data_IF_646926387942
#
_entry.id   IF_646926387942
#
_cell.length_a   1.000
_cell.length_b   1.000
_cell.length_c   1.000
_cell.angle_alpha   90.00
_cell.angle_beta   90.00
_cell.angle_gamma   90.00
#
_symmetry.space_group_name_H-M   'P 1'
#
loop_
_entity.id
_entity.type
_entity.pdbx_description
1 polymer ?
#
# COMPACT_ATOMS: atom_id res chain seq x y z
N UNK A 1 5.12 -26.77 0.69
CA UNK A 1 4.72 -25.47 1.03
C UNK A 1 3.59 -24.82 0.11
N UNK A 2 2.50 -23.90 0.89
CA UNK A 2 1.64 -23.53 -0.18
C UNK A 2 1.93 -21.99 -0.20
N UNK A 3 1.94 -21.42 -1.24
CA UNK A 3 1.65 -20.44 -1.78
C UNK A 3 0.31 -19.50 -1.94
N UNK A 4 0.09 -17.89 -1.52
CA UNK A 4 -1.07 -17.70 -1.30
C UNK A 4 -2.28 -17.98 -0.97
N UNK A 5 -2.13 -18.93 0.31
CA UNK A 5 -3.10 -19.56 1.11
C UNK A 5 -4.70 -18.95 1.25
N UNK A 6 -4.28 -17.85 1.66
CA UNK A 6 -5.58 -16.77 1.65
C UNK A 6 -6.58 -17.47 0.65
N UNK A 7 -6.17 -17.60 -0.97
CA UNK A 7 -6.90 -17.54 -1.70
C UNK A 7 -7.64 -18.98 -1.48
N UNK A 8 -7.08 -19.74 -0.80
CA UNK A 8 -8.23 -21.29 -0.61
C UNK A 8 -9.60 -21.25 0.35
N UNK A 9 -9.29 -19.80 0.89
CA UNK A 9 -10.80 -19.50 1.46
C UNK A 9 -11.75 -18.90 0.52
N UNK A 10 -11.58 -18.53 -0.79
CA UNK A 10 -12.49 -18.35 -1.01
C UNK A 10 -12.79 -19.51 -2.20
N UNK A 11 -12.34 -21.35 -2.12
CA UNK A 11 -12.04 -21.64 -3.33
C UNK A 11 -13.49 -22.66 -2.85
N UNK A 12 -14.35 -22.86 -3.95
CA UNK A 12 -15.46 -23.60 -3.61
C UNK A 12 -15.40 -24.81 -2.96
N UNK A 13 -14.11 -26.04 -3.26
CA UNK A 13 -14.15 -27.45 -2.90
C UNK A 13 -12.74 -27.34 -2.06
N UNK A 14 -12.40 -26.05 -1.31
CA UNK A 14 -11.41 -26.27 -0.39
C UNK A 14 -11.77 -25.39 0.76
N UNK A 15 -12.42 -24.52 0.57
CA UNK A 15 -12.77 -24.01 1.76
C UNK A 15 -13.95 -24.82 3.01
N UNK A 16 -13.09 -25.74 3.44
CA UNK A 16 -14.30 -26.76 4.14
C UNK A 16 -13.65 -27.09 5.44
N UNK A 17 -14.24 -27.68 6.19
CA UNK A 17 -13.96 -28.05 7.86
C UNK A 17 -13.14 -29.04 7.43
N UNK A 18 -13.00 -30.13 6.67
CA UNK A 18 -12.40 -31.25 5.91
C UNK A 18 -11.35 -31.25 5.74
N UNK A 19 -10.96 -29.88 4.86
CA UNK A 19 -9.34 -29.56 3.92
C UNK A 19 -8.75 -29.10 5.66
N UNK A 20 -9.47 -27.82 5.91
CA UNK A 20 -8.57 -27.61 7.22
C UNK A 20 -8.42 -28.82 8.15
N UNK A 21 -9.02 -29.32 8.53
CA UNK A 21 -9.22 -30.64 9.64
C UNK A 21 -7.88 -31.46 9.04
N UNK A 22 -8.27 -32.07 7.97
CA UNK A 22 -7.18 -32.78 7.37
C UNK A 22 -5.13 -32.03 6.91
N UNK A 23 -5.37 -31.07 6.91
CA UNK A 23 -4.20 -30.21 7.19
C UNK A 23 -3.67 -30.08 7.90
N UNK A 24 -4.64 -29.77 9.45
CA UNK A 24 -3.87 -29.38 10.54
C UNK A 24 -3.61 -31.08 11.21
N UNK A 25 -4.40 -32.39 10.81
CA UNK A 25 -3.89 -33.10 11.20
C UNK A 25 -2.75 -33.75 10.43
N UNK A 26 -2.49 -33.99 9.32
CA UNK A 26 -1.48 -33.88 8.71
C UNK A 26 0.20 -33.17 9.43
N UNK A 27 -0.19 -31.78 9.63
CA UNK A 27 0.99 -31.25 10.13
C UNK A 27 1.55 -31.38 11.48
N UNK A 28 0.38 -32.38 12.09
CA UNK A 28 0.73 -32.38 13.55
C UNK A 28 0.87 -33.98 13.89
N UNK A 29 0.66 -34.69 13.41
CA UNK A 29 0.84 -36.18 13.15
C UNK A 29 2.22 -36.61 12.56
N UNK A 30 2.86 -35.93 11.80
CA UNK A 30 3.76 -36.46 11.20
C UNK A 30 4.77 -35.78 11.28
N UNK A 31 5.75 -35.82 12.32
CA UNK A 31 7.00 -34.93 12.65
C UNK A 31 8.16 -34.82 11.36
N UNK A 32 8.12 -35.41 10.33
CA UNK A 32 8.77 -35.32 9.37
C UNK A 32 8.36 -34.17 8.06
N UNK A 33 7.49 -34.09 8.98
CA UNK A 33 6.51 -32.84 7.45
C UNK A 33 6.75 -31.78 8.07
N UNK A 34 6.65 -30.71 7.66
CA UNK A 34 6.95 -29.31 7.61
C UNK A 34 6.06 -28.65 7.01
N UNK A 35 4.61 -28.17 7.18
CA UNK A 35 4.47 -27.12 6.73
C UNK A 35 4.38 -25.76 6.72
N UNK A 36 5.00 -24.97 5.58
CA UNK A 36 4.92 -23.45 5.42
C UNK A 36 4.14 -22.39 4.75
N UNK A 37 3.01 -22.00 5.15
CA UNK A 37 2.15 -21.01 4.28
C UNK A 37 2.52 -19.98 4.03
N UNK A 38 2.31 -19.53 3.28
CA UNK A 38 2.53 -18.07 2.54
C UNK A 38 1.57 -17.06 2.35
N UNK A 39 1.26 -16.05 2.83
CA UNK A 39 -0.45 -15.31 2.25
C UNK A 39 -0.23 -13.98 3.06
N UNK A 40 -1.13 -13.25 2.13
CA UNK A 40 -1.58 -11.40 2.67
C UNK A 40 -2.20 -11.60 3.64
N UNK A 41 -2.91 -12.39 4.51
CA UNK A 41 -3.36 -12.49 5.57
C UNK A 41 -2.94 -13.09 7.07
N UNK A 42 -3.28 -12.09 8.05
CA UNK A 42 -2.82 -12.73 9.47
C UNK A 42 -3.09 -14.02 9.94
N UNK A 43 -2.48 -14.99 10.66
CA UNK A 43 -3.09 -15.66 11.27
C UNK A 43 -4.23 -15.49 11.73
N UNK A 44 -4.22 -14.51 13.00
CA UNK A 44 -5.80 -14.29 13.72
C UNK A 44 -6.88 -14.25 12.53
N UNK A 45 -6.71 -13.42 11.10
CA UNK A 45 -7.61 -13.56 10.11
C UNK A 45 -8.30 -14.46 9.52
N UNK A 46 -7.28 -15.51 9.08
CA UNK A 46 -7.64 -16.77 8.73
C UNK A 46 -8.50 -17.61 9.99
N UNK A 47 -7.85 -17.81 11.20
CA UNK A 47 -8.55 -18.16 11.97
C UNK A 47 -10.47 -17.40 12.25
N UNK A 48 -10.42 -16.60 12.09
CA UNK A 48 -11.50 -15.88 12.16
C UNK A 48 -12.84 -16.21 11.08
N UNK A 49 -11.56 -15.98 10.10
CA UNK A 49 -12.70 -16.26 8.70
C UNK A 49 -12.79 -18.08 8.27
N UNK A 50 -12.04 -18.78 9.26
CA UNK A 50 -12.32 -20.27 9.25
C UNK A 50 -13.43 -20.51 10.35
N UNK A 51 -13.38 -19.57 11.43
CA UNK A 51 -14.36 -19.88 12.78
C UNK A 51 -15.59 -20.98 12.50
N UNK A 52 -16.45 -20.37 11.62
CA UNK A 52 -17.60 -21.14 11.35
C UNK A 52 -17.76 -22.53 10.64
N UNK A 53 -16.50 -22.92 10.15
CA UNK A 53 -16.39 -24.65 10.25
C UNK A 53 -15.78 -25.13 11.35
N UNK A 54 -15.58 -24.51 12.68
CA UNK A 54 -15.27 -25.01 13.35
C UNK A 54 -15.92 -25.59 14.42
N UNK A 55 -17.27 -25.55 14.25
CA UNK A 55 -18.49 -25.95 15.34
C UNK A 55 -18.38 -27.16 15.94
N UNK A 56 -17.79 -27.77 15.72
CA UNK A 56 -17.47 -29.63 16.18
C UNK A 56 -16.30 -29.61 17.36
N UNK A 57 -15.41 -28.78 17.60
CA UNK A 57 -14.12 -28.63 18.21
C UNK A 57 -13.67 -27.53 18.75
N UNK A 58 -14.43 -26.15 18.59
CA UNK A 58 -14.32 -25.02 19.24
C UNK A 58 -12.98 -24.63 19.05
N UNK A 59 -11.92 -25.40 18.47
CA UNK A 59 -10.42 -24.86 18.65
C UNK A 59 -9.84 -24.54 17.62
N UNK A 60 -9.12 -22.92 16.87
CA UNK A 60 -9.34 -22.66 15.52
C UNK A 60 -8.04 -23.78 14.84
N UNK A 61 -8.07 -23.84 13.61
CA UNK A 61 -7.71 -24.67 12.59
C UNK A 61 -6.23 -24.50 12.48
N UNK A 62 -5.64 -23.10 12.72
CA UNK A 62 -4.21 -22.82 12.44
C UNK A 62 -3.60 -22.66 13.77
N UNK A 63 -3.87 -22.84 14.87
CA UNK A 63 -3.51 -22.73 16.08
C UNK A 63 -1.66 -23.82 16.43
N UNK A 64 -1.48 -24.43 15.11
CA UNK A 64 -0.63 -25.39 14.78
C UNK A 64 0.81 -24.83 14.36
N UNK A 65 0.31 -23.32 13.96
CA UNK A 65 1.09 -22.87 13.05
C UNK A 65 1.76 -21.46 14.03
N UNK A 66 2.88 -20.87 13.35
CA UNK A 66 3.50 -19.54 14.15
C UNK A 66 3.48 -18.57 12.55
N UNK A 67 2.72 -17.38 12.61
CA UNK A 67 3.66 -16.68 11.89
C UNK A 67 4.47 -15.89 12.23
N UNK A 68 4.83 -15.77 10.54
CA UNK A 68 6.36 -15.05 10.75
C UNK A 68 5.48 -13.66 9.95
N UNK A 69 5.73 -12.52 10.26
CA UNK A 69 5.27 -11.34 9.24
C UNK A 69 7.20 -10.74 8.68
N UNK A 70 6.69 -10.94 6.96
CA UNK A 70 8.05 -10.21 6.93
C UNK A 70 7.85 -8.68 7.07
N UNK A 71 8.56 -8.15 7.78
CA UNK A 71 8.39 -6.42 7.66
C UNK A 71 9.37 -6.03 6.51
N UNK A 72 9.26 -4.62 6.04
CA UNK A 72 9.71 -3.46 5.08
C UNK A 72 11.31 -3.93 5.58
N UNK A 73 12.37 -3.44 4.67
CA UNK A 73 13.48 -3.41 4.57
C UNK A 73 14.03 -2.62 5.54
N UNK A 74 14.69 -2.81 6.56
CA UNK A 74 15.91 -1.48 7.64
C UNK A 74 15.86 -0.89 6.47
N UNK A 75 15.81 0.90 6.47
CA UNK A 75 16.30 1.84 5.74
C UNK A 75 18.04 1.39 5.29
N UNK A 76 19.06 0.86 6.41
CA UNK A 76 20.52 0.14 6.12
C UNK A 76 20.41 -0.83 4.84
N UNK A 77 19.32 -1.40 4.95
CA UNK A 77 18.70 -3.13 4.30
C UNK A 77 18.74 -2.36 2.94
N UNK A 78 17.79 -1.53 2.69
CA UNK A 78 17.57 -1.21 1.43
C UNK A 78 18.80 -0.28 0.85
N UNK A 79 19.56 0.37 1.79
CA UNK A 79 20.42 1.08 1.02
C UNK A 79 21.99 -0.23 0.70
N UNK A 80 21.37 -1.30 1.43
CA UNK A 80 22.99 -1.93 1.07
C UNK A 80 22.46 -3.02 -0.29
N UNK A 81 21.10 -2.91 -0.71
CA UNK A 81 20.46 -3.46 -1.79
C UNK A 81 20.74 -2.58 -2.97
N UNK A 82 20.64 -1.53 -2.64
CA UNK A 82 20.71 -0.36 -4.11
C UNK A 82 22.10 -0.03 -3.95
N UNK A 83 23.06 -0.51 -3.36
CA UNK A 83 25.16 -0.47 -3.80
C UNK A 83 25.11 -1.67 -4.50
N UNK A 84 24.30 -2.78 -4.44
CA UNK A 84 24.64 -3.57 -5.34
C UNK A 84 24.39 -3.55 -6.92
N UNK A 85 23.61 -2.21 -7.30
CA UNK A 85 23.95 -1.95 -8.53
C UNK A 85 25.77 -1.02 -8.58
N UNK A 86 26.06 -0.63 -8.04
CA UNK A 86 27.94 -0.56 -8.59
C UNK A 86 27.48 0.96 -8.52
N UNK A 87 28.77 1.15 -9.56
CA UNK A 87 28.64 2.88 -9.99
C UNK A 87 27.22 3.31 -11.44
N UNK A 88 26.78 2.25 -11.65
CA UNK A 88 25.50 2.23 -12.48
C UNK A 88 24.90 2.81 -11.75
N UNK A 89 24.36 2.74 -10.72
CA UNK A 89 23.37 4.21 -9.73
C UNK A 89 24.13 4.91 -8.65
N UNK A 90 23.94 6.49 -9.35
CA UNK A 90 24.81 7.31 -8.81
C UNK A 90 23.91 7.90 -7.69
N UNK A 91 24.46 8.40 -6.34
CA UNK A 91 24.19 8.86 -5.13
C UNK A 91 22.24 9.57 -5.26
N UNK A 92 22.06 9.78 -6.17
CA UNK A 92 20.75 10.91 -6.48
C UNK A 92 19.74 9.83 -7.12
N UNK A 93 20.00 8.74 -8.11
CA UNK A 93 19.10 7.91 -8.27
C UNK A 93 18.91 6.62 -7.17
N UNK A 94 19.91 6.44 -6.12
CA UNK A 94 19.69 6.04 -5.09
C UNK A 94 18.54 6.82 -4.06
N UNK A 95 18.57 7.76 -3.88
CA UNK A 95 17.64 8.85 -3.10
C UNK A 95 16.60 8.60 -3.92
N UNK A 96 16.12 8.98 -5.29
CA UNK A 96 15.34 9.08 -5.99
C UNK A 96 14.49 7.34 -5.78
N UNK A 97 15.08 6.72 -5.92
CA UNK A 97 14.74 5.21 -5.58
C UNK A 97 14.19 4.90 -4.31
N UNK A 98 14.61 5.83 -3.12
CA UNK A 98 14.24 4.93 -2.16
C UNK A 98 12.79 6.07 -1.44
N UNK A 99 13.46 7.31 -1.93
CA UNK A 99 12.28 8.22 -1.75
C UNK A 99 10.52 7.75 -2.13
N UNK A 100 10.56 7.30 -3.82
CA UNK A 100 9.51 6.76 -4.40
C UNK A 100 8.81 5.35 -3.98
N UNK A 101 9.75 4.26 -3.41
CA UNK A 101 9.75 3.56 -3.05
C UNK A 101 9.61 2.64 -1.54
N UNK A 102 9.98 3.92 -0.83
CA UNK A 102 10.28 3.41 0.61
C UNK A 102 11.30 2.47 0.98
N UNK A 103 10.49 1.68 1.96
CA UNK A 103 11.07 0.44 2.32
C UNK A 103 10.57 -0.90 1.73
N UNK A 104 9.64 -0.39 1.31
CA UNK A 104 8.82 -2.17 0.32
C UNK A 104 9.63 -2.75 -0.34
N UNK A 105 9.98 -3.87 -0.20
CA UNK A 105 10.91 -4.92 -1.27
C UNK A 105 10.09 -4.98 -2.19
N UNK A 106 9.35 -5.02 -2.84
CA UNK A 106 8.27 -5.02 -4.38
C UNK A 106 8.92 -3.72 -4.99
N UNK A 107 8.50 -2.40 -4.06
CA UNK A 107 8.62 -1.49 -4.56
C UNK A 107 10.62 -0.59 -5.23
N UNK A 108 11.03 -1.16 -4.25
CA UNK A 108 12.26 -1.04 -4.01
C UNK A 108 13.17 -1.54 -5.40
N UNK A 109 12.56 -2.76 -5.79
CA UNK A 109 13.13 -3.69 -6.42
C UNK A 109 12.12 -3.49 -8.09
N UNK A 110 11.31 -2.89 -8.08
CA UNK A 110 11.14 -2.44 -9.18
C UNK A 110 11.15 -1.23 -9.56
N UNK A 111 11.30 -0.36 -8.69
CA UNK A 111 12.00 0.92 -9.26
C UNK A 111 13.35 0.88 -9.21
N UNK A 112 14.43 -0.17 -8.91
CA UNK A 112 15.83 -0.57 -9.41
C UNK A 112 15.69 -0.71 -10.58
N UNK A 113 14.67 -1.84 -11.09
CA UNK A 113 14.54 -2.77 -12.44
C UNK A 113 14.88 -1.35 -13.10
N UNK A 114 13.07 -1.11 -13.31
CA UNK A 114 13.00 0.25 -13.84
C UNK A 114 13.65 1.11 -14.42
N UNK A 115 14.85 2.30 -13.19
CA UNK A 115 15.97 2.80 -13.67
C UNK A 115 17.00 1.76 -14.32
N UNK A 116 17.19 0.73 -14.23
CA UNK A 116 18.30 0.03 -14.56
C UNK A 116 17.70 -0.04 -16.36
N UNK A 117 16.60 -0.65 -15.78
CA UNK A 117 16.12 -0.60 -17.86
C UNK A 117 16.50 1.03 -18.20
N UNK A 118 16.29 1.94 -17.96
CA UNK A 118 16.79 3.23 -18.55
C UNK A 118 18.11 3.50 -18.95
N UNK A 119 18.76 2.77 -18.18
CA UNK A 119 20.22 3.05 -18.43
C UNK A 119 20.74 2.03 -19.70
N UNK A 120 19.95 1.10 -19.55
CA UNK A 120 20.11 0.07 -20.76
C UNK A 120 19.32 0.96 -22.37
N UNK A 121 18.66 1.14 -21.97
CA UNK A 121 18.18 1.80 -23.21
C UNK A 121 18.69 3.49 -23.56
N UNK A 122 20.02 3.38 -23.21
CA UNK A 122 20.97 4.51 -23.09
C UNK A 122 20.55 6.23 -23.20
N UNK A 123 19.62 5.65 -22.14
CA UNK A 123 19.08 7.64 -21.52
C UNK A 123 20.18 8.29 -21.35
N UNK A 124 20.63 9.36 -21.43
CA UNK A 124 21.78 9.83 -20.86
C UNK A 124 21.55 11.22 -20.25
N UNK A 125 20.49 11.32 -19.98
CA UNK A 125 19.82 12.37 -19.15
C UNK A 125 19.22 11.98 -17.54
N UNK A 126 20.14 12.47 -16.55
CA UNK A 126 19.35 11.86 -15.74
C UNK A 126 18.15 12.41 -14.89
N UNK A 127 17.85 13.18 -15.51
CA UNK A 127 16.68 13.51 -15.10
C UNK A 127 15.45 12.66 -15.66
N UNK A 128 15.06 12.73 -17.21
CA UNK A 128 14.90 12.07 -18.07
C UNK A 128 14.72 10.46 -17.45
N UNK A 129 15.37 10.29 -17.38
CA UNK A 129 15.88 8.63 -17.04
C UNK A 129 15.21 7.89 -15.96
N UNK A 130 14.70 9.40 -14.87
CA UNK A 130 14.52 9.02 -13.56
C UNK A 130 12.86 9.14 -13.48
N UNK A 131 12.26 10.09 -14.31
CA UNK A 131 11.58 10.51 -14.90
C UNK A 131 10.42 8.84 -15.64
N UNK A 132 11.36 8.45 -16.49
CA UNK A 132 10.90 6.92 -17.02
C UNK A 132 10.58 6.00 -16.23
N UNK A 133 11.79 6.01 -15.07
CA UNK A 133 11.73 4.80 -13.81
C UNK A 133 10.62 4.96 -13.52
N UNK A 134 10.56 6.03 -12.92
CA UNK A 134 9.13 6.72 -12.45
C UNK A 134 8.18 6.08 -12.75
N UNK A 135 7.29 6.32 -14.07
CA UNK A 135 6.70 6.31 -15.29
C UNK A 135 6.35 4.42 -14.62
N UNK A 136 7.39 3.80 -15.05
CA UNK A 136 7.46 2.12 -15.18
C UNK A 136 7.06 1.44 -14.00
N UNK A 137 7.31 2.47 -12.91
CA UNK A 137 7.39 2.05 -11.61
C UNK A 137 5.59 1.60 -10.93
N UNK A 138 5.10 3.61 -11.35
CA UNK A 138 4.02 3.68 -11.48
C UNK A 138 2.98 2.74 -12.52
N UNK A 139 3.12 2.12 -13.26
CA UNK A 139 2.18 1.56 -14.06
C UNK A 139 2.37 -0.23 -13.57
N UNK A 140 3.50 -0.52 -13.40
CA UNK A 140 4.18 -1.57 -12.39
C UNK A 140 3.67 -2.06 -11.44
N UNK A 141 3.11 -1.35 -10.52
CA UNK A 141 2.53 -0.72 -9.27
C UNK A 141 1.04 -0.14 -8.76
N UNK A 142 0.90 -0.55 -9.81
CA UNK A 142 -0.73 -0.11 -9.91
C UNK A 142 -1.60 -1.35 -9.96
N UNK A 143 -1.54 -2.36 -10.55
CA UNK A 143 -2.35 -3.42 -10.19
C UNK A 143 -2.21 -4.17 -8.33
N UNK A 144 -1.18 -3.75 -8.07
CA UNK A 144 -0.61 -4.39 -6.26
C UNK A 144 -1.45 -3.11 -5.75
N UNK A 145 -1.71 -2.17 -6.10
CA UNK A 145 -2.08 -1.32 -5.18
C UNK A 145 -3.92 -1.34 -5.24
N UNK A 146 -4.58 -1.85 -6.30
CA UNK A 146 -5.50 -1.52 -6.44
C UNK A 146 -6.13 -3.36 -5.91
N UNK A 147 -4.92 -4.13 -5.63
CA UNK A 147 -5.56 -5.60 -5.11
C UNK A 147 -5.26 -4.64 -3.33
N UNK A 148 -4.26 -4.40 -3.11
CA UNK A 148 -3.65 -3.68 -1.44
C UNK A 148 -4.89 -3.06 -1.20
N UNK A 149 -5.24 -2.06 -1.77
CA UNK A 149 -6.76 -1.42 -1.54
C UNK A 149 -7.78 -2.25 -1.17
N UNK A 150 -7.68 -3.06 -1.80
CA UNK A 150 -9.47 -3.70 -1.89
C UNK A 150 -9.18 -5.10 -0.64
N UNK A 151 -7.66 -5.57 -0.16
CA UNK A 151 -7.58 -6.35 0.90
C UNK A 151 -7.82 -5.79 2.05
N UNK A 152 -7.85 -4.34 2.38
CA UNK A 152 -7.80 -3.10 3.15
C UNK A 152 -9.49 -3.12 3.59
N UNK A 153 -9.25 -2.83 5.79
CA UNK A 153 -10.46 -2.78 5.61
C UNK A 153 -11.20 -1.25 5.49
N UNK A 154 -12.54 -0.80 5.17
CA UNK A 154 -12.74 0.64 4.86
C UNK A 154 -11.93 1.44 5.70
N UNK A 155 -11.97 0.92 7.38
CA UNK A 155 -11.03 1.81 8.42
C UNK A 155 -9.31 2.15 7.82
N UNK A 156 -8.85 1.13 7.17
CA UNK A 156 -7.50 1.22 6.91
C UNK A 156 -7.34 2.29 5.77
N UNK A 157 -8.51 1.87 4.75
CA UNK A 157 -8.47 2.85 3.38
C UNK A 157 -8.65 4.57 3.96
N UNK A 158 -9.61 4.46 4.57
CA UNK A 158 -10.34 5.75 4.79
C UNK A 158 -8.68 6.37 5.91
N UNK A 159 -7.78 5.94 6.66
CA UNK A 159 -6.84 6.18 7.34
C UNK A 159 -5.60 6.79 7.07
N UNK A 160 -5.40 6.08 5.53
CA UNK A 160 -4.73 5.94 4.18
C UNK A 160 -4.85 7.42 3.37
N UNK A 161 -6.44 7.18 3.33
CA UNK A 161 -6.02 8.20 2.52
C UNK A 161 -6.32 9.66 3.06
N UNK A 162 -6.82 9.59 4.57
CA UNK A 162 -6.51 11.00 5.72
C UNK A 162 -5.15 11.23 5.63
N UNK A 163 -4.29 10.01 5.84
CA UNK A 163 -2.66 10.93 5.79
C UNK A 163 -2.22 11.01 4.14
N UNK A 164 -2.81 10.62 3.38
CA UNK A 164 -2.10 11.15 2.14
C UNK A 164 -2.75 12.58 2.01
N UNK A 165 -4.08 12.85 2.06
CA UNK A 165 -4.88 14.05 1.60
C UNK A 165 -3.98 15.54 2.18
N UNK A 166 -2.99 15.16 3.63
CA UNK A 166 -1.94 15.61 4.15
C UNK A 166 -0.68 15.85 3.30
N UNK A 167 -0.47 14.78 2.73
CA UNK A 167 1.24 14.95 2.07
C UNK A 167 0.90 15.27 0.11
N UNK A 168 -0.33 15.22 -0.33
CA UNK A 168 -0.17 15.35 -1.70
C UNK A 168 0.20 16.65 -1.89
N UNK A 169 -0.71 17.88 -0.90
CA UNK A 169 -0.88 18.72 -1.27
C UNK A 169 1.36 19.76 -1.24
N UNK A 170 1.74 18.69 -0.58
CA UNK A 170 2.90 19.36 -0.09
C UNK A 170 3.86 18.98 -1.56
N UNK A 171 3.66 17.87 -2.12
CA UNK A 171 4.18 17.81 -3.63
C UNK A 171 3.99 18.63 -4.32
N UNK A 172 2.78 19.55 -4.78
CA UNK A 172 3.25 20.51 -5.07
C UNK A 172 2.92 21.68 -4.76
N UNK A 173 4.59 22.50 -4.54
CA UNK A 173 4.44 23.98 -4.27
C UNK A 173 3.34 25.07 -4.25
N UNK A 174 2.76 25.00 -3.24
CA UNK A 174 1.75 26.38 -2.69
C UNK A 174 0.36 25.98 -2.18
N UNK A 175 0.21 24.91 -2.18
CA UNK A 175 -1.45 24.29 -1.40
C UNK A 175 -1.19 24.06 -0.17
N UNK A 176 -2.28 25.09 1.09
CA UNK A 176 -2.09 24.29 2.01
C UNK A 176 -3.68 24.00 2.05
N UNK A 177 -4.16 22.41 2.33
CA UNK A 177 -4.83 22.12 2.50
C UNK A 177 -5.72 22.20 3.85
N UNK A 178 -6.60 22.60 4.42
CA UNK A 178 -6.75 23.15 5.82
C UNK A 178 -7.84 21.64 5.52
N UNK A 179 -7.05 20.59 6.60
CA UNK A 179 -8.35 19.43 6.42
C UNK A 179 -8.54 19.12 7.69
N UNK A 180 -8.72 20.35 9.11
CA UNK A 180 -8.41 20.21 10.09
C UNK A 180 -9.79 19.32 10.79
N UNK A 181 -10.59 19.01 10.20
CA UNK A 181 -11.57 17.82 10.50
C UNK A 181 -11.40 16.61 10.36
N UNK A 182 -11.43 16.63 8.98
CA UNK A 182 -10.68 14.53 8.88
C UNK A 182 -10.03 14.74 9.50
N UNK A 183 -8.41 15.42 10.04
CA UNK A 183 -7.34 15.39 10.61
C UNK A 183 -8.37 14.85 12.60
N UNK A 184 -8.79 15.70 12.85
CA UNK A 184 -9.54 15.12 13.73
C UNK A 184 -10.06 13.77 14.38
N UNK A 185 -10.91 13.48 13.69
CA UNK A 185 -11.74 12.59 13.63
C UNK A 185 -10.72 11.29 13.07
N UNK A 186 -9.55 11.20 12.43
CA UNK A 186 -8.35 10.31 12.68
C UNK A 186 -7.58 9.58 14.29
N UNK A 187 -7.79 10.69 15.03
CA UNK A 187 -7.97 10.44 16.67
C UNK A 187 -8.47 9.09 16.92
N UNK A 188 -9.53 8.88 15.95
CA UNK A 188 -10.65 7.83 16.57
C UNK A 188 -10.35 6.50 15.93
N UNK A 189 -8.82 6.71 14.33
CA UNK A 189 -8.60 5.88 14.03
C UNK A 189 -8.19 5.04 15.18
N UNK A 190 -8.47 3.35 15.50
CA UNK A 190 -7.92 2.20 16.07
C UNK A 190 -6.25 2.49 15.61
N UNK A 191 -5.37 2.53 16.88
CA UNK A 191 -4.12 1.93 16.79
C UNK A 191 -3.69 1.17 16.35
N UNK A 192 -4.29 -0.20 15.76
CA UNK A 192 -4.40 -0.73 14.66
C UNK A 192 -4.13 -1.15 14.02
N UNK A 193 -5.13 -0.34 12.99
CA UNK A 193 -5.01 0.08 11.66
C UNK A 193 -3.65 0.65 11.46
N UNK A 194 -3.02 1.79 11.94
CA UNK A 194 -1.78 1.93 12.23
C UNK A 194 -0.52 1.58 12.02
N UNK A 195 -0.81 0.61 13.35
CA UNK A 195 0.03 -0.30 13.68
C UNK A 195 0.34 -0.71 12.69
N UNK A 196 -0.91 -1.68 11.78
CA UNK A 196 -0.26 -2.90 10.84
C UNK A 196 0.02 -1.94 9.33
N UNK A 197 -0.36 -0.76 9.11
CA UNK A 197 0.45 -0.05 7.95
C UNK A 197 1.76 0.49 8.25
N UNK A 198 1.98 0.43 9.43
CA UNK A 198 3.37 1.08 9.93
C UNK A 198 4.53 -0.21 9.33
N UNK A 199 4.00 -1.58 10.06
CA UNK A 199 4.37 -2.86 10.19
C UNK A 199 4.64 -3.10 8.64
N UNK A 200 3.70 -2.90 7.58
CA UNK A 200 4.07 -2.99 6.71
C UNK A 200 4.78 -2.26 5.04
N UNK A 201 4.97 -1.32 5.99
CA UNK A 201 5.72 -0.13 5.38
C UNK A 201 4.99 0.58 4.24
N UNK A 202 3.58 1.03 4.61
CA UNK A 202 3.20 2.26 4.02
C UNK A 202 3.25 3.18 4.58
N UNK A 203 3.29 3.86 5.89
CA UNK A 203 2.98 4.51 6.73
C UNK A 203 4.61 4.44 7.15
N UNK A 204 4.96 5.70 8.70
CA UNK A 204 5.46 5.89 9.01
C UNK A 204 5.93 7.35 9.85
N UNK A 205 5.70 7.33 11.54
CA UNK A 205 6.10 8.27 12.29
C UNK A 205 6.61 9.57 11.78
N UNK A 206 5.89 10.75 11.83
CA UNK A 206 6.25 11.51 11.28
C UNK A 206 5.61 12.81 11.78
N UNK A 207 6.21 13.43 12.83
CA UNK A 207 6.28 14.50 14.21
C UNK A 207 5.56 15.66 13.15
N UNK A 208 6.31 16.17 11.80
CA UNK A 208 6.12 17.35 11.17
C UNK A 208 4.99 16.97 10.38
N UNK A 209 4.34 15.92 10.41
CA UNK A 209 3.18 16.04 9.42
C UNK A 209 1.67 16.05 10.78
N UNK A 210 0.66 17.36 10.11
CA UNK A 210 -0.54 17.21 11.16
C UNK A 210 -1.01 15.83 11.59
N UNK A 211 -0.70 14.60 10.79
CA UNK A 211 -1.32 13.60 11.33
C UNK A 211 -0.37 12.62 12.31
N UNK A 212 0.56 12.94 12.56
CA UNK A 212 1.38 11.99 13.39
C UNK A 212 2.24 10.95 12.04
N UNK A 213 1.97 10.74 11.05
CA UNK A 213 1.93 10.27 10.62
C UNK A 213 2.53 10.38 8.71
N UNK A 214 3.42 9.75 7.76
CA UNK A 214 3.29 9.87 6.55
C UNK A 214 3.31 8.56 5.62
N UNK A 215 2.89 9.15 4.45
CA UNK A 215 3.19 7.53 3.71
C UNK A 215 4.37 7.44 3.01
N UNK A 216 5.00 6.20 3.19
CA UNK A 216 6.60 5.79 2.66
C UNK A 216 6.51 5.87 1.02
N UNK A 217 6.69 4.97 0.83
CA UNK A 217 6.03 4.75 -0.70
C UNK A 217 5.48 6.32 -1.43
N UNK A 218 6.64 7.14 -1.58
CA UNK A 218 5.61 8.05 -2.72
C UNK A 218 4.93 7.60 -3.66
N UNK A 219 4.93 7.07 -4.45
CA UNK A 219 3.93 5.66 -5.78
C UNK A 219 2.93 5.75 -4.76
N UNK A 220 2.56 5.57 -3.71
CA UNK A 220 1.67 5.47 -4.06
C UNK A 220 0.73 6.54 -3.53
N UNK A 221 1.12 7.64 -2.92
CA UNK A 221 0.59 8.77 -3.05
C UNK A 221 0.34 9.13 -4.23
N UNK A 222 1.06 8.87 -5.28
CA UNK A 222 0.97 9.41 -6.79
C UNK A 222 -0.73 8.59 -6.91
N UNK A 223 -0.53 7.40 -6.90
CA UNK A 223 -1.80 6.21 -7.33
C UNK A 223 -2.58 6.21 -6.10
N UNK A 224 -2.77 7.21 -5.11
CA UNK A 224 -4.02 7.79 -4.44
C UNK A 224 -4.94 9.14 -5.04
N UNK A 225 -3.83 9.90 -5.30
CA UNK A 225 -3.79 11.11 -5.94
C UNK A 225 -4.23 11.30 -7.10
N UNK A 226 -4.18 9.78 -8.07
CA UNK A 226 -5.05 9.31 -9.53
C UNK A 226 -6.19 8.76 -9.12
N UNK A 227 -6.65 8.27 -7.93
CA UNK A 227 -7.45 7.16 -7.78
C UNK A 227 -8.92 8.16 -7.19
N UNK A 228 -8.52 9.44 -6.54
CA UNK A 228 -9.03 10.46 -5.86
C UNK A 228 -9.85 11.49 -7.29
N UNK A 229 -8.90 11.56 -8.20
CA UNK A 229 -9.59 12.43 -9.43
C UNK A 229 -9.83 11.99 -10.25
N UNK A 230 -9.74 9.89 -10.45
CA UNK A 230 -10.99 9.46 -11.55
C UNK A 230 -12.23 9.53 -10.58
N UNK A 231 -12.28 9.37 -8.76
CA UNK A 231 -13.36 9.74 -8.57
C UNK A 231 -14.25 11.44 -8.08
N UNK A 232 -13.83 12.09 -8.26
CA UNK A 232 -14.42 13.03 -8.07
C UNK A 232 -14.69 13.82 -10.07
N UNK A 233 -13.75 12.98 -10.95
CA UNK A 233 -14.61 13.78 -12.42
C UNK A 233 -15.90 14.15 -12.19
N UNK A 234 -16.97 13.62 -11.81
CA UNK A 234 -18.40 14.08 -11.32
C UNK A 234 -19.36 13.33 -9.83
N UNK A 235 -20.28 14.48 -9.66
CA UNK A 235 -20.58 14.10 -8.67
C UNK A 235 -21.70 12.56 -8.30
N UNK A 236 -22.12 12.10 -9.27
CA UNK A 236 -22.24 10.63 -9.22
C UNK A 236 -21.34 9.63 -9.28
N UNK A 237 -20.07 10.04 -9.57
CA UNK A 237 -19.33 9.00 -9.79
C UNK A 237 -19.00 8.63 -8.36
N UNK A 238 -18.37 9.79 -7.73
CA UNK A 238 -17.64 10.17 -6.39
C UNK A 238 -18.89 9.46 -5.18
N UNK A 239 -19.77 9.74 -5.57
CA UNK A 239 -20.86 9.08 -4.79
C UNK A 239 -20.88 7.63 -4.49
N UNK A 240 -20.95 6.76 -5.91
CA UNK A 240 -20.49 5.45 -5.91
C UNK A 240 -19.09 4.90 -5.49
N UNK A 241 -18.27 5.86 -6.12
CA UNK A 241 -16.95 5.27 -5.20
C UNK A 241 -16.98 5.35 -3.71
N UNK A 242 -17.13 6.58 -2.78
CA UNK A 242 -17.53 6.55 -1.69
C UNK A 242 -18.43 5.40 -0.81
N UNK A 243 -19.61 5.02 -1.59
CA UNK A 243 -20.28 4.13 -1.37
C UNK A 243 -19.13 2.93 -1.53
N UNK A 244 -18.48 2.23 -2.39
CA UNK A 244 -17.78 1.01 -2.81
C UNK A 244 -16.62 0.83 -1.60
N UNK A 245 -16.42 2.01 -1.12
CA UNK A 245 -15.31 2.25 -0.21
C UNK A 245 -16.08 2.05 1.61
N UNK A 246 -17.01 2.10 1.39
CA UNK A 246 -17.74 1.84 2.80
C UNK A 246 -17.95 2.79 3.91
N UNK A 247 -17.46 4.04 3.18
CA UNK A 247 -17.11 5.33 4.19
C UNK A 247 -18.60 5.87 4.54
N UNK A 248 -19.03 6.05 5.95
CA UNK A 248 -19.96 6.69 6.36
C UNK A 248 -19.58 8.10 6.72
N UNK A 249 -19.57 8.55 5.64
CA UNK A 249 -18.98 10.28 5.80
C UNK A 249 -20.35 11.09 5.74
N UNK A 250 -20.58 12.03 6.29
CA UNK A 250 -21.63 13.49 6.16
C UNK A 250 -21.44 13.74 5.17
N UNK A 251 -21.95 15.00 4.95
CA UNK A 251 -22.28 15.40 3.57
C UNK A 251 -21.37 16.66 3.13
N UNK A 252 -21.02 17.28 4.70
CA UNK A 252 -20.31 18.18 4.70
C UNK A 252 -18.09 17.45 4.62
N UNK A 253 -18.02 16.32 4.94
CA UNK A 253 -16.72 15.55 4.55
C UNK A 253 -17.24 15.13 3.16
N UNK A 254 -17.91 14.87 2.50
CA UNK A 254 -17.95 14.46 1.27
C UNK A 254 -17.55 15.49 0.45
N UNK A 255 -18.61 16.60 0.88
CA UNK A 255 -17.87 18.08 0.11
C UNK A 255 -16.51 18.69 0.26
N UNK A 256 -16.21 18.19 1.04
CA UNK A 256 -14.80 18.66 1.57
C UNK A 256 -13.32 17.66 0.70
N UNK A 257 -14.05 16.65 1.24
CA UNK A 257 -13.02 15.84 0.09
C UNK A 257 -13.36 15.40 -1.23
N UNK A 258 -14.25 16.07 -1.94
CA UNK A 258 -14.92 15.96 -3.42
C UNK A 258 -14.09 17.46 -3.57
N UNK A 259 -14.45 18.37 -3.30
CA UNK A 259 -13.48 19.78 -3.14
C UNK A 259 -11.57 19.50 -3.36
N UNK A 260 -11.31 18.87 -2.19
CA UNK A 260 -10.26 18.46 -2.45
C UNK A 260 -9.23 17.62 -3.67
N UNK A 261 -10.24 17.01 -4.52
CA UNK A 261 -10.12 16.25 -5.26
C UNK A 261 -10.03 16.66 -6.75
N UNK A 262 -11.16 17.53 -6.43
CA UNK A 262 -11.09 18.81 -7.78
C UNK A 262 -9.90 19.50 -7.73
N UNK A 263 -9.85 19.84 -6.79
CA UNK A 263 -8.06 20.80 -6.70
C UNK A 263 -7.17 20.19 -6.94
N UNK A 264 -7.38 19.16 -7.03
CA UNK A 264 -6.07 18.16 -6.94
C UNK A 264 -6.10 18.01 -8.85
N UNK A 265 -7.03 17.30 -8.86
CA UNK A 265 -7.25 17.21 -10.24
C UNK A 265 -7.17 18.49 -10.97
N UNK A 266 -7.41 19.38 -10.64
CA UNK A 266 -6.71 20.43 -11.56
C UNK A 266 -5.50 21.50 -11.49
N UNK A 267 -5.35 21.44 -10.60
CA UNK A 267 -3.62 22.22 -9.73
C UNK A 267 -2.43 20.63 -10.40
N UNK A 268 -2.94 19.98 -10.07
CA UNK A 268 -1.74 18.90 -9.26
C UNK A 268 -1.79 17.60 -10.70
N UNK A 269 -2.83 17.49 -11.13
CA UNK A 269 -2.85 16.09 -12.48
C UNK A 269 -3.32 16.62 -13.62
N UNK A 270 -3.32 17.96 -13.76
CA UNK A 270 -4.08 18.72 -14.66
C UNK A 270 -3.40 18.25 -16.13
N UNK A 271 -1.87 17.12 -16.27
CA UNK A 271 -1.45 17.07 -17.71
C UNK A 271 -1.06 15.07 -17.19
N UNK A 272 -1.55 14.90 -16.58
CA UNK A 272 -1.51 13.79 -15.79
C UNK A 272 -0.48 13.46 -14.51
N UNK A 273 -0.55 12.15 -14.04
CA UNK A 273 0.58 11.65 -13.41
C UNK A 273 1.84 12.01 -13.49
N UNK A 274 2.36 12.05 -14.65
CA UNK A 274 3.48 12.40 -15.29
C UNK A 274 3.63 13.88 -14.31
N UNK A 275 2.91 14.64 -13.71
CA UNK A 275 3.75 16.17 -13.49
C UNK A 275 4.01 15.76 -11.76
N UNK A 276 3.68 15.14 -10.76
CA UNK A 276 4.00 14.61 -9.90
C UNK A 276 5.01 13.73 -9.96
N UNK A 277 5.43 13.12 -11.13
CA UNK A 277 6.51 12.41 -11.07
C UNK A 277 7.62 13.48 -11.17
N UNK A 278 7.50 14.29 -12.40
CA UNK A 278 8.54 15.43 -12.52
C UNK A 278 8.89 16.21 -11.74
N UNK A 279 7.65 16.65 -10.51
CA UNK A 279 8.25 17.72 -9.21
C UNK A 279 9.13 16.94 -7.90
N UNK A 280 8.62 15.43 -8.67
CA UNK A 280 9.18 14.30 -7.24
C UNK A 280 10.93 14.25 -7.61
N UNK A 281 10.98 14.32 -8.75
CA UNK A 281 12.52 14.08 -10.24
C UNK A 281 13.22 15.41 -9.54
N UNK A 282 12.83 16.65 -9.63
CA UNK A 282 13.37 17.96 -9.61
C UNK A 282 13.62 18.09 -8.05
N UNK A 283 12.96 17.54 -6.98
CA UNK A 283 12.91 18.32 -5.82
C UNK A 283 13.84 16.74 -4.77
#
# INVERSE_FOLDING_TARGET
MLDEFDVLLNHPHLNNAEFFGSLRSLASLQPALSLLIAGRQSLSTLNTQTQEYNTATGSPYFNILREITLEPLADEQSKTLLKKAGERFNIEDRRFISKIAGTHPYLLQTAASALWEAYEDGETDPLQRREQAGQQLYNNAELTFNDTWRLWTPMTRMAVMTIALTQIPKLVKNNTFTQKRLLREMKDFTGQELRRLEKTGFITKDSGNPSGWRICPEVLLWWLADELTRAVRDEKSFNEWTQKQEWELTNAQKQQLSQTGQSIANNVIASGIFELIKLVVLG
#
